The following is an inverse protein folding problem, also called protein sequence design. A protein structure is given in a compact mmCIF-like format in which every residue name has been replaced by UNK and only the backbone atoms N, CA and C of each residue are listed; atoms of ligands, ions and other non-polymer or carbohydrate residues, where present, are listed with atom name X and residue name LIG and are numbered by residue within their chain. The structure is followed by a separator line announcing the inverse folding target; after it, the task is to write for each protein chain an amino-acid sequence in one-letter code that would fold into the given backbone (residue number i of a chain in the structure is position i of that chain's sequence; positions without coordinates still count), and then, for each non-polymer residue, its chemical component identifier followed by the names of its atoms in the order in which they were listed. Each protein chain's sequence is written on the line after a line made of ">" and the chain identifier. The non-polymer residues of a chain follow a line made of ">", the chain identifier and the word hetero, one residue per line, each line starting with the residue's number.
data_IF_906106088005
#
_entry.id   IF_906106088005
#
_cell.length_a   1.000
_cell.length_b   1.000
_cell.length_c   1.000
_cell.angle_alpha   90.00
_cell.angle_beta   90.00
_cell.angle_gamma   90.00
#
_symmetry.space_group_name_H-M   'P 1'
#
loop_
_entity.id
_entity.type
_entity.pdbx_description
1 polymer ?
#
# COMPACT_ATOMS: atom_id res chain seq x y z
N UNK A 1 -69.91 24.75 9.46
CA UNK A 1 -68.97 24.00 9.47
C UNK A 1 -68.99 23.40 10.70
N UNK A 2 -69.52 22.30 11.52
CA UNK A 2 -69.05 20.79 11.90
C UNK A 2 -68.31 21.17 13.32
N UNK A 3 -68.85 21.88 14.57
CA UNK A 3 -69.30 20.84 15.99
C UNK A 3 -67.84 20.40 16.86
N UNK A 4 -68.44 20.17 17.76
CA UNK A 4 -68.40 20.80 19.05
C UNK A 4 -67.02 20.26 20.19
N UNK A 5 -67.22 20.47 21.38
CA UNK A 5 -66.00 20.51 22.30
C UNK A 5 -66.28 18.53 23.26
N UNK A 6 -65.39 17.83 23.83
CA UNK A 6 -65.45 18.64 25.14
C UNK A 6 -64.24 18.39 26.06
N UNK A 7 -64.27 18.61 27.48
CA UNK A 7 -63.71 18.31 28.78
C UNK A 7 -63.61 16.42 28.55
N UNK A 8 -62.37 16.19 29.14
CA UNK A 8 -62.35 15.34 30.42
C UNK A 8 -60.85 14.93 30.83
N UNK A 9 -61.31 15.08 32.44
CA UNK A 9 -60.61 14.69 33.65
C UNK A 9 -58.68 14.36 33.59
N UNK A 10 -58.34 14.91 35.16
CA UNK A 10 -57.56 14.65 35.74
C UNK A 10 -57.72 12.84 36.11
N UNK A 11 -56.79 12.27 36.89
CA UNK A 11 -55.91 13.30 37.60
C UNK A 11 -54.44 12.09 38.16
N UNK A 12 -53.52 12.95 39.26
CA UNK A 12 -52.50 12.75 39.94
C UNK A 12 -53.09 11.86 41.09
N UNK A 13 -52.00 10.03 41.08
CA UNK A 13 -51.95 9.67 42.17
C UNK A 13 -50.57 8.29 42.16
N UNK A 14 -49.79 8.92 42.54
CA UNK A 14 -49.07 8.52 44.21
C UNK A 14 -49.65 6.90 44.03
N UNK A 15 -48.67 6.26 43.87
CA UNK A 15 -48.55 4.94 44.87
C UNK A 15 -47.03 3.99 44.91
N UNK A 16 -46.66 4.55 46.20
CA UNK A 16 -45.65 3.92 46.27
C UNK A 16 -45.34 2.27 46.42
N UNK A 17 -44.47 1.92 45.75
CA UNK A 17 -43.99 0.36 46.00
C UNK A 17 -42.64 0.03 45.97
N UNK A 18 -42.65 -0.31 47.25
CA UNK A 18 -41.80 -1.19 48.05
C UNK A 18 -41.92 -2.65 47.10
N UNK A 19 -41.01 -3.76 46.99
CA UNK A 19 -40.75 -4.51 47.02
C UNK A 19 -39.61 -5.51 45.64
N UNK A 20 -38.65 -6.21 46.58
CA UNK A 20 -38.19 -7.01 45.59
C UNK A 20 -37.49 -7.00 43.99
N UNK A 21 -36.10 -6.82 44.05
CA UNK A 21 -35.26 -8.50 43.80
C UNK A 21 -33.79 -8.10 42.93
N UNK A 22 -33.24 -8.88 43.93
CA UNK A 22 -31.66 -8.96 43.41
C UNK A 22 -31.73 -9.78 41.95
N UNK A 23 -31.23 -8.39 41.10
CA UNK A 23 -31.09 -9.42 39.83
C UNK A 23 -29.24 -9.13 40.05
N UNK A 24 -28.86 -10.04 40.18
CA UNK A 24 -27.12 -10.58 39.41
C UNK A 24 -27.43 -10.43 38.45
N UNK A 25 -26.66 -9.84 37.53
CA UNK A 25 -26.48 -9.53 35.67
C UNK A 25 -25.48 -10.51 35.82
N UNK A 26 -25.47 -11.48 35.33
CA UNK A 26 -24.59 -12.27 35.06
C UNK A 26 -23.77 -11.66 33.67
N UNK A 27 -22.20 -10.84 34.06
CA UNK A 27 -21.95 -10.26 33.19
C UNK A 27 -21.41 -11.73 31.72
N UNK A 28 -22.14 -11.32 30.63
CA UNK A 28 -22.00 -12.03 29.62
C UNK A 28 -20.45 -11.67 29.00
N UNK A 29 -19.91 -13.00 28.68
CA UNK A 29 -18.37 -13.19 28.60
C UNK A 29 -18.85 -13.35 27.14
N UNK A 30 -19.00 -12.10 26.38
CA UNK A 30 -19.42 -11.89 25.16
C UNK A 30 -17.56 -12.31 24.31
N UNK A 31 -17.91 -13.24 23.33
CA UNK A 31 -16.42 -13.36 22.61
C UNK A 31 -16.49 -12.18 21.61
N UNK A 32 -14.83 -11.68 21.61
CA UNK A 32 -14.47 -10.35 21.35
C UNK A 32 -15.20 -10.93 19.60
N UNK A 33 -15.59 -9.88 19.02
CA UNK A 33 -15.94 -10.01 17.36
C UNK A 33 -14.68 -10.59 16.44
N UNK A 34 -15.11 -11.42 15.75
CA UNK A 34 -13.78 -11.91 14.67
C UNK A 34 -14.06 -10.66 13.96
N UNK A 35 -12.49 -10.32 14.02
CA UNK A 35 -11.54 -9.10 12.67
C UNK A 35 -12.19 -9.76 11.61
N UNK A 36 -12.72 -8.90 11.01
CA UNK A 36 -13.50 -9.26 9.25
C UNK A 36 -12.21 -8.65 8.97
N UNK A 37 -11.55 -9.94 8.59
CA UNK A 37 -10.32 -10.32 7.44
C UNK A 37 -10.94 -9.67 6.42
N UNK A 38 -9.97 -8.38 5.95
CA UNK A 38 -10.62 -7.50 4.66
C UNK A 38 -10.46 -8.17 3.56
N UNK A 39 -11.59 -8.70 2.78
CA UNK A 39 -11.84 -9.91 1.74
C UNK A 39 -10.81 -9.20 0.62
N UNK A 40 -10.13 -10.18 0.48
CA UNK A 40 -8.83 -10.22 -0.56
C UNK A 40 -9.45 -10.32 -1.93
N UNK A 41 -9.79 -8.95 -3.00
CA UNK A 41 -10.80 -9.19 -3.75
C UNK A 41 -9.93 -9.99 -5.06
N UNK A 42 -10.25 -11.00 -4.66
CA UNK A 42 -9.52 -12.36 -5.76
C UNK A 42 -9.64 -11.02 -7.48
N UNK A 43 -8.29 -10.57 -7.76
CA UNK A 43 -8.76 -10.41 -9.52
C UNK A 43 -7.69 -11.06 -10.05
N UNK A 44 -8.86 -11.16 -11.37
CA UNK A 44 -8.64 -12.28 -12.30
C UNK A 44 -7.59 -11.27 -13.70
N UNK A 45 -6.60 -11.67 -14.20
CA UNK A 45 -5.99 -10.35 -15.12
C UNK A 45 -5.47 -11.72 -16.16
N UNK A 46 -6.52 -10.88 -17.40
CA UNK A 46 -6.44 -11.48 -18.99
C UNK A 46 -6.01 -10.00 -19.90
N UNK A 47 -5.01 -9.93 -20.36
CA UNK A 47 -4.52 -8.71 -21.15
C UNK A 47 -3.86 -9.56 -22.07
N UNK A 48 -4.65 -9.01 -23.39
CA UNK A 48 -3.64 -9.36 -24.86
C UNK A 48 -3.86 -8.67 -25.70
N UNK A 49 -1.97 -8.26 -26.10
CA UNK A 49 -1.79 -7.09 -26.98
C UNK A 49 -2.05 -5.77 -26.64
N UNK A 50 -1.88 -5.48 -24.88
CA UNK A 50 -2.45 -4.31 -24.34
C UNK A 50 -1.40 -3.41 -24.37
N UNK A 51 -1.63 -2.02 -24.59
CA UNK A 51 -0.46 -1.26 -24.27
C UNK A 51 0.00 -1.28 -22.80
N UNK A 52 1.35 -1.04 -22.27
CA UNK A 52 2.04 -1.45 -21.10
C UNK A 52 1.73 -0.17 -19.95
N UNK A 53 1.36 0.66 -20.51
CA UNK A 53 0.93 1.54 -19.57
C UNK A 53 -0.51 1.34 -19.15
N UNK A 54 -1.49 0.86 -19.94
CA UNK A 54 -3.25 0.53 -19.72
C UNK A 54 -2.59 -0.56 -18.36
N UNK A 55 -1.62 -1.46 -18.45
CA UNK A 55 -1.23 -2.58 -17.98
C UNK A 55 -1.18 -1.85 -16.36
N UNK A 56 -0.03 -1.07 -15.99
CA UNK A 56 0.22 -0.14 -15.29
C UNK A 56 -0.83 0.44 -14.89
N UNK A 57 -1.65 1.32 -15.23
CA UNK A 57 -2.89 1.57 -15.06
C UNK A 57 -4.06 0.89 -13.81
N UNK A 58 -4.24 -0.52 -14.51
CA UNK A 58 -5.12 -1.33 -14.31
C UNK A 58 -4.25 -1.86 -12.90
N UNK A 59 -2.97 -1.99 -12.80
CA UNK A 59 -2.75 -2.17 -11.41
C UNK A 59 -2.59 -1.46 -10.15
N UNK A 60 -1.86 -0.17 -11.06
CA UNK A 60 -2.12 1.22 -9.83
C UNK A 60 -3.75 1.08 -9.51
N UNK A 61 -4.88 1.03 -9.98
CA UNK A 61 -5.86 0.82 -9.84
C UNK A 61 -6.40 -0.18 -8.53
N UNK A 62 -5.84 -1.45 -9.29
CA UNK A 62 -5.78 -2.61 -7.89
C UNK A 62 -5.30 -2.52 -6.53
N UNK A 63 -3.87 -1.87 -6.68
CA UNK A 63 -3.07 -1.97 -5.83
C UNK A 63 -2.83 -0.48 -4.92
N UNK A 64 -3.92 0.05 -5.34
CA UNK A 64 -3.45 2.04 -4.56
C UNK A 64 -2.26 2.73 -4.97
N UNK A 65 -1.02 1.80 -5.25
CA UNK A 65 -0.10 2.18 -5.62
C UNK A 65 0.02 3.19 -6.71
N UNK A 66 0.44 4.50 -6.49
CA UNK A 66 1.00 5.45 -7.27
C UNK A 66 2.27 5.21 -8.07
N UNK A 67 2.71 4.98 -10.04
CA UNK A 67 3.20 4.78 -10.35
C UNK A 67 3.91 5.92 -11.08
N UNK A 68 4.69 6.19 -11.41
CA UNK A 68 5.68 7.38 -12.12
C UNK A 68 6.47 6.51 -13.49
N UNK A 69 5.88 6.91 -14.53
CA UNK A 69 6.58 5.78 -15.75
C UNK A 69 7.29 6.66 -16.02
N UNK A 70 8.76 6.47 -17.33
CA UNK A 70 9.61 7.14 -17.61
C UNK A 70 8.70 7.11 -19.26
N UNK A 71 9.08 8.46 -19.89
CA UNK A 71 8.68 8.28 -21.32
C UNK A 71 9.04 7.02 -22.52
N UNK A 72 10.38 6.57 -21.78
CA UNK A 72 10.68 5.53 -22.83
C UNK A 72 10.12 3.79 -22.49
N UNK A 73 8.95 4.38 -21.49
CA UNK A 73 8.15 2.61 -21.44
C UNK A 73 6.99 2.44 -22.28
N UNK A 74 7.10 1.81 -23.47
CA UNK A 74 6.27 1.79 -24.30
C UNK A 74 6.62 0.22 -24.82
N UNK A 75 5.27 0.20 -25.53
CA UNK A 75 5.55 -1.13 -26.14
C UNK A 75 4.33 -2.58 -25.46
N UNK A 76 3.62 -3.21 -26.19
CA UNK A 76 2.54 -3.87 -25.98
C UNK A 76 2.76 -5.20 -25.06
N UNK A 77 2.36 -5.69 -24.20
CA UNK A 77 2.26 -6.82 -23.07
C UNK A 77 1.09 -7.77 -23.46
N UNK A 78 1.60 -9.03 -23.26
CA UNK A 78 0.55 -9.59 -23.20
C UNK A 78 0.60 -10.56 -21.62
N UNK A 79 -0.32 -10.75 -20.81
CA UNK A 79 -0.67 -11.31 -19.83
C UNK A 79 -2.05 -11.83 -19.79
N UNK A 80 -1.87 -13.45 -19.51
CA UNK A 80 -2.68 -14.55 -19.44
C UNK A 80 -2.98 -15.36 -17.99
N UNK A 81 -3.64 -14.97 -17.24
CA UNK A 81 -3.91 -15.35 -15.52
C UNK A 81 -5.27 -16.59 -16.03
N UNK A 82 -5.06 -17.32 -15.36
CA UNK A 82 -6.11 -18.60 -15.22
C UNK A 82 -6.62 -18.53 -13.79
N UNK A 83 -5.85 -17.65 -12.85
CA UNK A 83 -6.14 -18.97 -11.56
C UNK A 83 -6.44 -16.96 -10.77
N UNK A 84 -7.86 -16.75 -9.73
CA UNK A 84 -7.81 -15.33 -9.34
C UNK A 84 -6.73 -15.02 -8.21
N UNK A 85 -6.53 -14.14 -8.22
CA UNK A 85 -4.84 -13.57 -7.28
C UNK A 85 -5.42 -12.27 -6.26
N UNK A 86 -4.89 -11.94 -5.41
CA UNK A 86 -5.27 -11.37 -4.39
C UNK A 86 -3.81 -10.09 -4.88
N UNK A 87 -4.27 -8.88 -4.33
CA UNK A 87 -3.45 -7.87 -4.54
C UNK A 87 -1.90 -7.72 -4.17
N UNK A 88 -1.74 -8.55 -3.85
CA UNK A 88 0.05 -9.10 -3.81
C UNK A 88 0.53 -9.64 -5.06
N UNK A 89 -0.40 -11.08 -5.11
CA UNK A 89 0.19 -11.67 -5.81
C UNK A 89 0.05 -10.93 -7.00
N UNK A 90 -1.07 -10.07 -7.75
CA UNK A 90 -0.98 -9.22 -8.78
C UNK A 90 0.14 -8.67 -8.75
N UNK A 91 0.68 -7.78 -7.81
CA UNK A 91 1.93 -6.64 -8.26
C UNK A 91 3.23 -7.55 -8.42
N UNK A 92 3.28 -8.85 -8.01
CA UNK A 92 3.78 -9.69 -8.15
C UNK A 92 3.98 -10.48 -9.55
N UNK A 93 2.84 -10.62 -9.81
CA UNK A 93 3.03 -11.17 -11.58
C UNK A 93 3.21 -9.50 -12.55
N UNK A 94 2.90 -8.84 -12.25
CA UNK A 94 3.10 -7.47 -12.67
C UNK A 94 4.92 -6.63 -12.35
N UNK A 95 5.49 -7.03 -11.62
CA UNK A 95 6.58 -7.12 -11.97
C UNK A 95 8.01 -7.72 -12.65
N UNK A 96 7.38 -9.39 -12.33
CA UNK A 96 7.97 -10.01 -13.45
C UNK A 96 7.23 -9.91 -15.20
N UNK A 97 6.27 -9.32 -15.53
CA UNK A 97 5.81 -8.59 -16.37
C UNK A 97 6.71 -7.63 -16.81
N UNK A 98 7.13 -6.77 -16.52
CA UNK A 98 8.36 -5.35 -16.34
C UNK A 98 9.65 -5.63 -16.33
N UNK A 99 9.83 -7.20 -15.84
CA UNK A 99 11.30 -7.52 -16.05
C UNK A 99 11.38 -8.22 -17.12
N UNK A 100 10.35 -8.96 -17.91
CA UNK A 100 10.46 -9.62 -19.07
C UNK A 100 10.68 -8.65 -20.44
N UNK A 101 10.18 -7.31 -20.61
CA UNK A 101 10.10 -6.73 -21.09
C UNK A 101 11.18 -5.24 -21.20
N UNK A 102 11.99 -5.89 -20.33
CA UNK A 102 13.32 -5.29 -19.57
C UNK A 102 12.88 -3.81 -19.11
N UNK A 103 11.97 -3.29 -18.40
CA UNK A 103 11.64 -2.66 -17.11
C UNK A 103 12.00 -2.82 -16.13
N UNK A 104 11.90 -1.89 -15.01
CA UNK A 104 12.15 -2.25 -13.55
C UNK A 104 10.84 -1.17 -12.97
N UNK A 105 10.46 -1.90 -11.73
CA UNK A 105 9.93 -0.76 -10.43
C UNK A 105 11.06 -0.35 -9.32
N UNK A 106 11.12 1.06 -9.50
CA UNK A 106 12.04 1.42 -8.88
C UNK A 106 11.43 2.08 -7.10
N UNK A 107 11.22 1.32 -6.14
CA UNK A 107 10.67 2.59 -5.27
C UNK A 107 11.34 3.69 -4.75
N UNK A 108 10.73 4.79 -4.75
CA UNK A 108 11.34 6.47 -4.64
C UNK A 108 10.13 7.13 -3.55
N UNK A 109 10.49 6.71 -2.68
CA UNK A 109 9.76 7.50 -1.16
C UNK A 109 8.30 7.15 -1.78
N UNK A 110 7.41 7.62 -1.59
CA UNK A 110 5.62 7.60 -1.54
C UNK A 110 5.48 7.05 -2.82
N UNK A 111 5.90 7.07 -3.90
CA UNK A 111 5.77 6.17 -5.18
C UNK A 111 6.65 5.56 -5.77
N UNK A 112 6.30 4.87 -6.77
CA UNK A 112 7.14 3.49 -7.60
C UNK A 112 7.55 4.25 -8.60
N UNK A 113 8.60 4.25 -9.21
CA UNK A 113 8.71 4.38 -10.33
C UNK A 113 9.20 3.45 -11.48
N UNK A 114 8.53 3.34 -12.49
CA UNK A 114 9.07 2.61 -13.30
C UNK A 114 10.01 3.00 -14.69
N UNK A 115 11.23 1.97 -14.68
CA UNK A 115 12.43 2.82 -15.57
C UNK A 115 12.88 1.63 -16.82
N UNK A 116 13.62 1.89 -17.56
CA UNK A 116 14.42 0.48 -18.12
C UNK A 116 15.31 0.00 -17.21
N UNK A 117 15.46 -1.00 -16.94
CA UNK A 117 16.41 -2.25 -16.58
C UNK A 117 17.64 -1.51 -16.69
N UNK A 118 18.38 -0.97 -17.34
CA UNK A 118 19.35 -0.74 -17.85
C UNK A 118 19.68 1.05 -16.79
N UNK A 119 18.75 1.08 -16.51
CA UNK A 119 18.65 2.86 -15.60
C UNK A 119 18.66 2.18 -13.61
N UNK A 120 17.53 1.01 -13.80
CA UNK A 120 17.34 0.93 -12.33
C UNK A 120 18.26 0.03 -11.97
N UNK A 121 19.17 -0.65 -12.39
CA UNK A 121 20.43 -1.05 -11.60
C UNK A 121 21.46 -0.38 -11.15
N UNK A 122 21.69 1.12 -12.12
CA UNK A 122 22.36 1.73 -11.52
C UNK A 122 21.68 2.67 -10.15
N UNK A 123 20.26 2.81 -10.39
CA UNK A 123 19.84 3.22 -9.26
C UNK A 123 19.76 2.19 -7.77
N UNK A 124 19.75 0.67 -7.74
CA UNK A 124 19.21 -0.29 -6.98
C UNK A 124 20.86 -0.11 -6.66
N UNK A 125 22.18 -0.33 -7.39
CA UNK A 125 23.29 -0.29 -6.50
C UNK A 125 23.93 0.97 -5.93
N UNK A 126 22.93 2.27 -6.22
CA UNK A 126 23.19 3.05 -5.04
C UNK A 126 22.22 3.26 -4.06
N UNK A 127 21.45 2.13 -3.73
CA UNK A 127 20.79 2.16 -2.66
C UNK A 127 21.12 1.03 -1.51
N UNK A 128 21.57 -0.07 -2.78
CA UNK A 128 21.87 -1.69 -2.26
C UNK A 128 23.35 -1.64 -1.92
N UNK A 129 24.23 -1.06 -2.09
CA UNK A 129 25.80 -1.11 -1.83
C UNK A 129 25.94 0.08 -1.35
N UNK A 130 26.88 0.16 -0.18
CA UNK A 130 27.61 0.99 0.70
C UNK A 130 28.48 1.78 -0.07
N UNK A 131 28.23 2.33 -1.38
CA UNK A 131 29.54 3.02 -2.04
C UNK A 131 28.53 4.22 -2.39
N UNK A 132 28.28 5.19 -1.18
CA UNK A 132 28.45 6.62 -1.62
C UNK A 132 29.65 7.27 -1.59
N UNK A 133 29.97 7.62 -2.92
CA UNK A 133 31.32 8.48 -3.22
C UNK A 133 31.38 9.59 -2.06
N UNK A 134 31.78 9.10 -1.05
CA UNK A 134 32.24 10.11 0.02
C UNK A 134 33.52 10.73 -0.70
N UNK A 135 33.67 11.89 -1.47
CA UNK A 135 35.16 12.77 -1.46
C UNK A 135 35.36 13.28 -0.30
N UNK A 136 35.91 12.54 1.17
CA UNK A 136 36.68 13.03 2.27
C UNK A 136 37.89 13.94 1.37
N UNK A 137 37.83 15.31 1.86
CA UNK A 137 39.35 15.88 2.03
C UNK A 137 39.90 16.03 2.99
N UNK A 138 40.76 15.07 3.31
CA UNK A 138 41.77 15.01 4.43
C UNK A 138 43.11 16.19 4.28
N UNK A 139 43.00 16.99 5.14
CA UNK A 139 44.21 17.86 4.94
C UNK A 139 45.23 17.53 6.07
N UNK A 140 46.65 16.93 5.53
CA UNK A 140 47.81 16.58 6.01
C UNK A 140 48.44 17.41 6.35
N UNK A 141 48.28 18.20 7.89
CA UNK A 141 48.54 19.49 8.47
C UNK A 141 50.49 18.86 8.82
N UNK A 142 50.67 17.80 9.00
CA UNK A 142 52.18 17.80 9.39
C UNK A 142 53.54 17.25 8.76
N UNK A 143 53.07 16.49 7.80
CA UNK A 143 53.83 15.73 6.07
C UNK A 143 53.60 16.03 5.17
N UNK A 144 54.65 15.98 4.25
CA UNK A 144 55.07 16.57 3.02
C UNK A 144 54.72 15.35 2.06
N UNK A 145 53.12 15.36 1.60
CA UNK A 145 52.42 14.50 0.81
C UNK A 145 53.05 13.47 0.12
N UNK A 146 54.59 13.56 -0.73
CA UNK A 146 54.81 13.18 -1.71
C UNK A 146 55.67 11.84 -0.81
N UNK A 147 55.57 11.90 0.92
CA UNK A 147 56.57 10.58 1.47
C UNK A 147 55.27 9.60 1.33
N UNK A 148 53.99 9.71 1.23
CA UNK A 148 52.62 8.84 1.33
C UNK A 148 52.18 7.87 0.24
N UNK A 149 52.50 8.48 -1.34
CA UNK A 149 52.68 7.69 -2.78
C UNK A 149 53.11 6.30 -2.32
N UNK A 150 54.28 5.73 -1.58
CA UNK A 150 54.19 4.34 -2.12
C UNK A 150 53.45 3.40 -1.02
N UNK A 151 52.36 3.79 -1.00
CA UNK A 151 51.38 3.38 0.69
C UNK A 151 50.06 2.76 0.36
N UNK A 152 49.69 3.73 -1.11
CA UNK A 152 48.57 3.77 -1.73
C UNK A 152 48.46 3.44 -3.27
N UNK A 153 49.02 2.76 -3.06
CA UNK A 153 48.84 1.24 -4.48
C UNK A 153 47.76 0.31 -4.33
#
# INVERSE_FOLDING_TARGET
>A
MKRPLPFLSRPLLFALGLLLSFNVIAQQDAPPPPLARATAQDVTLNLRNVDIRTLIDTVSKATGINFVVDPRVRGNVTVVSSTPMDRDALYQVFLSVLEVYGYAAVPSGPVVKIVPSINARQTLQLHGRGEALITRVIHVSTVPVMQLLPLLR
#
